data_IF_820247555102
#
_entry.id   IF_820247555102
#
_cell.length_a   1.000
_cell.length_b   1.000
_cell.length_c   1.000
_cell.angle_alpha   90.00
_cell.angle_beta   90.00
_cell.angle_gamma   90.00
#
_symmetry.space_group_name_H-M   'P 1'
#
loop_
_entity.id
_entity.type
_entity.pdbx_description
1 polymer ?
#
# COMPACT_ATOMS: atom_id res chain seq x y z
N UNK A 1 -3.78 -34.91 21.13
CA UNK A 1 -3.13 -34.69 19.85
C UNK A 1 -2.60 -33.48 19.44
N UNK A 2 -1.61 -32.78 19.87
CA UNK A 2 -1.18 -31.83 19.53
C UNK A 2 -0.76 -31.16 17.86
N UNK A 3 -1.46 -31.33 17.06
CA UNK A 3 -1.13 -31.01 15.58
C UNK A 3 -0.02 -30.31 15.27
N UNK A 4 0.72 -29.58 15.53
CA UNK A 4 1.75 -28.73 15.89
C UNK A 4 0.96 -27.29 16.07
N UNK A 5 2.22 -26.14 15.98
CA UNK A 5 1.79 -25.03 15.93
C UNK A 5 2.27 -24.18 14.96
N UNK A 6 1.74 -22.91 14.46
CA UNK A 6 2.10 -21.35 13.36
C UNK A 6 1.88 -20.06 13.80
N UNK A 7 3.39 -20.12 14.14
CA UNK A 7 3.41 -18.44 14.44
C UNK A 7 3.87 -17.85 13.37
N UNK A 8 3.22 -16.45 13.36
CA UNK A 8 3.28 -15.26 12.73
C UNK A 8 3.75 -14.06 13.30
N UNK A 9 4.64 -13.68 13.12
CA UNK A 9 5.14 -12.59 13.55
C UNK A 9 5.03 -11.86 11.84
N UNK A 10 4.47 -10.52 12.68
CA UNK A 10 4.18 -9.41 11.30
C UNK A 10 5.40 -8.29 11.99
N UNK A 11 6.44 -7.68 11.39
CA UNK A 11 6.57 -6.45 11.79
C UNK A 11 6.34 -5.19 10.76
N UNK A 12 6.10 -4.23 11.16
CA UNK A 12 5.72 -2.81 9.74
C UNK A 12 5.74 -1.31 10.70
N UNK A 13 6.46 -1.29 9.67
CA UNK A 13 7.26 0.46 10.16
C UNK A 13 7.05 1.18 8.76
N UNK A 14 6.77 2.46 9.18
CA UNK A 14 6.44 3.64 8.92
C UNK A 14 7.25 4.86 9.35
N UNK A 15 8.06 5.54 8.07
CA UNK A 15 9.05 6.18 8.30
C UNK A 15 8.73 7.76 7.22
N UNK A 16 8.80 8.49 7.98
CA UNK A 16 8.38 9.94 7.38
C UNK A 16 9.54 11.43 7.82
N UNK A 17 10.20 11.67 6.82
CA UNK A 17 10.72 12.84 7.26
C UNK A 17 9.97 14.19 6.08
N UNK A 18 9.73 15.26 6.66
CA UNK A 18 9.24 16.44 5.63
C UNK A 18 10.36 17.62 5.85
N UNK A 19 10.95 18.01 5.18
CA UNK A 19 11.63 19.49 5.36
C UNK A 19 10.88 20.64 4.48
N UNK A 20 10.65 21.75 5.37
CA UNK A 20 10.32 22.79 4.70
C UNK A 20 11.12 23.54 4.50
N UNK A 21 11.36 24.57 3.82
CA UNK A 21 12.50 25.85 3.57
C UNK A 21 11.13 27.54 3.11
N UNK A 22 11.03 28.15 3.70
CA UNK A 22 11.04 29.12 3.35
C UNK A 22 11.75 30.12 2.48
N UNK A 23 11.46 30.38 1.32
CA UNK A 23 12.11 31.07 0.47
C UNK A 23 11.48 32.70 0.26
N UNK A 24 11.72 33.34 1.07
CA UNK A 24 10.95 34.67 1.39
C UNK A 24 12.26 35.64 1.07
N UNK A 25 13.81 35.05 0.78
CA UNK A 25 14.89 35.80 0.48
C UNK A 25 15.13 35.80 -0.85
N UNK A 26 14.58 34.91 -1.62
CA UNK A 26 14.51 35.10 -3.53
C UNK A 26 13.00 35.86 -3.59
N UNK A 27 12.11 35.22 -3.49
CA UNK A 27 10.61 36.19 -3.66
C UNK A 27 9.68 36.00 -2.28
N UNK A 28 8.86 37.24 -2.12
CA UNK A 28 7.81 36.80 -0.56
C UNK A 28 6.97 36.05 -1.25
N UNK A 29 6.79 34.59 -0.46
CA UNK A 29 5.59 34.03 -0.84
C UNK A 29 6.07 32.13 -1.27
N UNK A 30 6.96 32.66 -1.65
CA UNK A 30 7.95 31.24 -2.15
C UNK A 30 8.40 30.44 -1.04
N UNK A 31 8.27 29.02 -1.09
CA UNK A 31 8.02 27.58 -0.19
C UNK A 31 8.64 26.90 -1.16
N UNK A 32 9.78 26.21 -0.57
CA UNK A 32 10.07 24.38 -0.88
C UNK A 32 9.92 23.76 -0.20
N UNK A 33 9.48 22.26 -0.44
CA UNK A 33 9.58 21.10 0.58
C UNK A 33 9.65 20.00 0.05
N UNK A 34 10.46 19.25 0.43
CA UNK A 34 10.70 18.05 0.65
C UNK A 34 10.52 16.98 1.39
N UNK A 35 9.85 15.25 0.98
CA UNK A 35 9.39 14.72 1.52
C UNK A 35 9.60 13.31 0.74
N UNK A 36 10.37 12.44 2.27
CA UNK A 36 10.90 10.97 1.61
C UNK A 36 10.07 10.05 2.79
N UNK A 37 9.36 8.80 2.55
CA UNK A 37 8.48 8.44 3.08
C UNK A 37 8.83 6.60 2.65
N UNK A 38 9.24 6.45 4.29
CA UNK A 38 9.55 4.51 3.80
C UNK A 38 8.63 3.66 4.50
N UNK A 39 8.05 2.96 3.50
CA UNK A 39 7.10 1.94 4.59
C UNK A 39 7.79 0.86 4.13
N UNK A 40 7.70 -0.41 5.37
CA UNK A 40 8.16 -2.19 5.23
C UNK A 40 7.17 -2.68 6.28
N UNK A 41 6.83 -3.61 5.58
CA UNK A 41 5.71 -4.21 6.20
C UNK A 41 7.02 -6.16 5.89
N UNK A 42 6.82 -6.91 6.93
CA UNK A 42 7.39 -8.54 6.85
C UNK A 42 6.31 -9.20 7.52
N UNK A 43 6.52 -10.33 7.01
CA UNK A 43 5.77 -11.67 7.31
C UNK A 43 6.38 -12.37 8.01
N UNK A 44 7.04 -13.19 9.13
CA UNK A 44 7.69 -14.68 9.14
C UNK A 44 6.31 -15.41 9.47
N UNK A 45 6.50 -17.00 8.98
CA UNK A 45 5.89 -17.42 9.45
C UNK A 45 7.30 -18.68 9.92
N UNK A 46 6.58 -18.63 11.73
CA UNK A 46 7.28 -20.42 11.92
C UNK A 46 6.52 -21.53 12.45
N UNK A 47 6.89 -22.91 11.51
CA UNK A 47 5.98 -23.74 12.02
C UNK A 47 6.57 -24.92 13.05
N UNK A 48 5.86 -25.12 13.77
CA UNK A 48 6.43 -26.41 14.70
C UNK A 48 5.29 -27.56 14.17
N UNK A 49 6.03 -28.88 13.40
CA UNK A 49 4.74 -29.56 13.38
C UNK A 49 5.57 -31.05 14.03
N UNK A 50 4.54 -31.18 14.86
CA UNK A 50 4.47 -32.26 15.62
C UNK A 50 4.19 -33.90 14.58
N UNK A 51 4.62 -34.50 14.19
CA UNK A 51 4.37 -35.73 14.09
C UNK A 51 3.42 -36.38 13.26
N UNK A 52 3.65 -35.83 12.22
CA UNK A 52 2.90 -36.89 10.82
C UNK A 52 3.94 -37.11 9.75
N UNK A 53 4.22 -38.35 9.24
CA UNK A 53 5.10 -38.49 8.50
C UNK A 53 3.64 -39.59 7.46
N UNK A 54 3.38 -38.32 6.44
CA UNK A 54 2.95 -38.93 5.28
C UNK A 54 3.61 -39.55 4.40
N UNK A 55 3.52 -40.76 3.83
CA UNK A 55 4.66 -41.46 3.49
C UNK A 55 4.46 -41.36 1.70
N UNK A 56 4.96 -40.87 1.29
CA UNK A 56 5.80 -41.32 0.24
C UNK A 56 7.42 -41.28 0.36
N UNK A 57 8.02 -42.61 -0.12
CA UNK A 57 9.28 -43.17 -0.11
C UNK A 57 10.51 -42.05 -0.69
N UNK A 58 10.22 -41.17 -0.68
CA UNK A 58 11.29 -40.10 -1.51
C UNK A 58 12.16 -39.54 0.28
N UNK A 59 13.55 -40.02 -0.09
CA UNK A 59 14.31 -40.17 0.76
C UNK A 59 14.42 -38.36 1.17
N UNK A 60 14.26 -37.84 0.38
CA UNK A 60 14.46 -36.50 0.57
C UNK A 60 13.53 -35.62 1.21
N UNK A 61 12.14 -35.79 1.77
CA UNK A 61 12.03 -35.27 2.07
C UNK A 61 12.12 -35.80 3.91
N UNK A 62 12.74 -35.49 4.71
CA UNK A 62 13.69 -35.55 5.84
C UNK A 62 13.14 -34.48 7.17
N UNK A 63 12.36 -33.59 6.55
CA UNK A 63 11.10 -33.22 7.39
C UNK A 63 10.15 -33.98 8.15
N UNK A 64 10.02 -35.35 8.44
CA UNK A 64 9.48 -36.55 8.56
C UNK A 64 9.52 -36.12 9.76
N UNK A 65 7.22 -36.15 10.03
CA UNK A 65 6.65 -35.94 11.25
C UNK A 65 6.34 -37.20 11.42
N UNK A 66 6.77 -37.94 12.47
CA UNK A 66 6.64 -38.88 13.35
C UNK A 66 5.65 -38.81 13.98
N UNK A 67 4.64 -39.80 14.01
CA UNK A 67 3.83 -39.91 14.24
C UNK A 67 3.36 -41.01 15.70
N UNK A 68 3.43 -40.00 16.85
CA UNK A 68 3.79 -41.12 18.28
C UNK A 68 2.18 -41.51 18.70
N UNK A 69 1.70 -42.92 18.31
CA UNK A 69 0.71 -43.42 19.50
C UNK A 69 1.12 -43.89 21.01
N UNK A 70 0.93 -42.83 21.85
CA UNK A 70 0.99 -43.14 23.16
C UNK A 70 -0.53 -43.70 24.09
N UNK A 71 -0.57 -44.76 24.65
CA UNK A 71 -0.99 -45.46 25.25
C UNK A 71 -0.55 -45.34 27.09
N UNK A 72 -1.50 -44.64 27.81
CA UNK A 72 -1.50 -44.32 29.07
C UNK A 72 -2.18 -45.37 29.99
N UNK A 73 -1.90 -45.85 30.87
CA UNK A 73 -2.49 -46.33 32.27
C UNK A 73 -3.83 -45.49 32.95
N UNK A 74 -4.27 -46.10 32.82
CA UNK A 74 -5.29 -44.91 33.43
C UNK A 74 -6.13 -45.78 34.57
N UNK A 75 -5.47 -46.72 35.05
CA UNK A 75 -5.93 -47.75 35.86
C UNK A 75 -4.99 -47.34 36.86
N UNK A 76 -3.85 -46.61 37.06
CA UNK A 76 -2.85 -47.09 38.54
C UNK A 76 -2.32 -45.42 38.14
N UNK A 77 -3.10 -44.36 38.43
CA UNK A 77 -2.35 -43.18 38.49
C UNK A 77 -1.19 -42.66 39.48
N UNK A 78 -0.46 -42.37 39.39
CA UNK A 78 0.26 -41.32 40.14
C UNK A 78 0.08 -40.23 41.21
N UNK A 79 -0.09 -40.15 42.17
CA UNK A 79 -0.83 -39.23 42.74
C UNK A 79 0.86 -37.88 43.23
N UNK A 80 1.38 -37.08 42.56
CA UNK A 80 2.22 -35.82 42.28
C UNK A 80 1.82 -35.14 43.95
N UNK A 81 3.02 -34.68 44.32
CA UNK A 81 2.95 -34.35 45.82
C UNK A 81 2.31 -32.61 45.45
N UNK A 82 2.34 -32.01 44.43
CA UNK A 82 0.87 -31.13 44.38
C UNK A 82 -0.35 -31.27 43.97
N UNK A 83 -1.43 -32.48 43.92
CA UNK A 83 -1.89 -33.60 44.37
C UNK A 83 -2.92 -34.11 42.53
N UNK A 84 -1.71 -33.43 41.41
CA UNK A 84 -2.05 -33.69 40.01
C UNK A 84 -1.78 -35.35 40.06
N UNK A 85 -2.08 -35.81 38.77
CA UNK A 85 -2.40 -37.46 38.68
C UNK A 85 -1.70 -37.44 37.51
N UNK A 86 -0.32 -38.32 37.57
CA UNK A 86 0.58 -38.75 36.30
C UNK A 86 -0.10 -39.89 36.27
N UNK A 87 -0.12 -40.51 35.12
CA UNK A 87 -0.31 -41.65 34.33
C UNK A 87 0.74 -42.26 33.13
N UNK A 88 1.49 -43.89 34.28
CA UNK A 88 1.94 -44.48 33.55
C UNK A 88 1.92 -44.39 32.35
N UNK A 89 2.83 -44.69 31.04
CA UNK A 89 3.23 -44.58 29.79
C UNK A 89 3.15 -45.89 29.74
N UNK A 90 2.24 -46.79 28.56
CA UNK A 90 1.85 -48.65 28.61
C UNK A 90 2.87 -48.49 27.05
N UNK A 91 2.54 -47.99 26.37
CA UNK A 91 2.83 -48.41 24.90
C UNK A 91 3.51 -46.48 24.21
N UNK A 92 4.11 -47.06 23.77
CA UNK A 92 4.44 -45.72 22.63
C UNK A 92 5.09 -46.56 21.34
N UNK A 93 3.80 -46.47 20.25
CA UNK A 93 4.40 -46.77 18.94
C UNK A 93 5.12 -45.76 18.31
N UNK A 94 5.51 -45.66 17.25
CA UNK A 94 6.69 -44.77 16.35
C UNK A 94 6.01 -45.32 14.74
N UNK A 95 5.73 -44.26 14.04
CA UNK A 95 5.64 -44.98 12.84
C UNK A 95 6.26 -44.29 11.63
N UNK A 96 6.73 -44.72 10.71
CA UNK A 96 7.22 -46.48 10.60
C UNK A 96 7.81 -47.38 10.50
N UNK A 97 8.95 -47.17 12.01
CA UNK A 97 9.37 -48.08 12.95
C UNK A 97 9.55 -47.99 14.54
N UNK A 98 9.68 -49.03 14.39
CA UNK A 98 9.19 -49.34 16.67
C UNK A 98 10.34 -49.36 17.12
N UNK A 99 11.47 -48.60 16.60
CA UNK A 99 12.59 -48.13 16.75
C UNK A 99 12.50 -47.15 18.27
N UNK A 100 12.99 -47.45 19.64
CA UNK A 100 12.92 -45.88 20.58
C UNK A 100 13.92 -45.29 19.94
N UNK A 101 13.69 -44.11 18.97
CA UNK A 101 14.41 -42.67 18.88
C UNK A 101 13.82 -41.56 19.09
N UNK A 102 14.17 -41.47 20.64
CA UNK A 102 13.57 -40.05 20.42
C UNK A 102 14.07 -38.85 19.89
N UNK A 103 13.33 -38.72 18.59
CA UNK A 103 13.78 -37.32 18.17
C UNK A 103 13.13 -36.37 18.59
N UNK A 104 13.85 -35.05 18.49
CA UNK A 104 13.42 -33.84 19.09
C UNK A 104 12.36 -33.28 18.10
N UNK A 105 11.16 -32.71 18.37
CA UNK A 105 10.31 -31.97 17.99
C UNK A 105 11.00 -31.34 16.68
N UNK A 106 10.28 -31.82 15.62
CA UNK A 106 11.17 -30.43 14.49
C UNK A 106 11.04 -29.19 13.76
N UNK A 107 11.16 -28.37 14.26
CA UNK A 107 11.16 -26.88 14.42
C UNK A 107 11.52 -26.65 12.71
N UNK A 108 10.54 -26.54 11.82
CA UNK A 108 10.69 -25.77 10.61
C UNK A 108 10.74 -24.41 10.45
N UNK A 109 11.45 -23.95 10.07
CA UNK A 109 11.59 -22.66 10.16
C UNK A 109 10.93 -22.52 8.74
N UNK A 110 9.79 -22.67 7.81
CA UNK A 110 9.17 -22.57 6.30
C UNK A 110 9.40 -20.05 6.59
N UNK A 111 10.38 -19.81 6.26
CA UNK A 111 10.52 -18.73 6.11
C UNK A 111 9.11 -18.18 4.78
N UNK A 112 8.36 -18.26 5.15
CA UNK A 112 7.08 -17.67 4.28
C UNK A 112 7.62 -15.61 4.36
N UNK A 113 8.38 -15.75 3.71
CA UNK A 113 9.19 -14.24 3.77
C UNK A 113 8.25 -13.04 2.70
N UNK A 114 7.12 -13.25 2.92
CA UNK A 114 6.07 -11.60 2.28
C UNK A 114 6.40 -10.65 2.93
N UNK A 115 7.51 -9.84 1.98
CA UNK A 115 7.35 -8.80 2.12
C UNK A 115 6.90 -7.48 1.49
N UNK A 116 6.08 -6.19 1.81
CA UNK A 116 5.67 -5.19 1.23
C UNK A 116 6.75 -4.15 1.58
N UNK A 117 7.89 -3.26 0.71
CA UNK A 117 8.26 -2.08 0.80
C UNK A 117 7.54 -1.22 -0.31
N UNK A 118 7.63 0.29 0.64
CA UNK A 118 6.92 1.40 -0.48
C UNK A 118 8.02 2.82 0.22
N UNK A 119 8.54 3.00 -1.34
CA UNK A 119 9.47 4.11 -0.88
C UNK A 119 9.11 5.41 -1.92
N UNK A 120 8.71 6.38 -1.18
CA UNK A 120 8.12 7.59 -1.68
C UNK A 120 8.76 8.88 -1.58
N UNK A 121 8.96 9.30 -2.77
CA UNK A 121 9.71 10.76 -2.44
C UNK A 121 8.96 12.11 -3.11
N UNK A 122 8.97 13.06 -2.52
CA UNK A 122 8.35 14.12 -3.45
C UNK A 122 9.17 15.41 -3.11
N UNK A 123 8.61 16.47 -3.94
CA UNK A 123 9.50 17.47 -4.25
C UNK A 123 8.35 18.43 -4.28
N UNK A 124 8.35 19.79 -3.78
CA UNK A 124 8.01 20.61 -4.51
C UNK A 124 7.81 22.22 -3.73
N UNK A 125 7.59 22.70 -4.89
CA UNK A 125 7.40 24.40 -4.86
C UNK A 125 6.06 24.86 -4.97
N UNK A 126 6.13 25.53 -3.67
CA UNK A 126 4.96 26.93 -4.03
C UNK A 126 5.24 28.04 -3.54
N UNK A 127 4.40 28.84 -4.27
CA UNK A 127 4.41 30.24 -4.90
C UNK A 127 2.58 30.71 -3.77
N UNK A 128 2.76 31.91 -3.39
CA UNK A 128 1.76 32.16 -2.76
C UNK A 128 2.11 33.65 -2.37
N UNK A 129 1.10 34.69 -3.24
CA UNK A 129 1.10 36.06 -3.18
C UNK A 129 0.12 36.67 -3.69
N UNK A 130 -0.20 37.79 -2.72
CA UNK A 130 -1.33 38.91 -2.79
C UNK A 130 -0.84 40.38 -3.24
N UNK A 131 -1.79 40.37 -4.17
CA UNK A 131 -1.03 42.24 -5.30
C UNK A 131 -1.78 42.96 -5.50
N UNK A 132 -2.56 43.46 -3.91
CA UNK A 132 -3.48 44.23 -3.56
C UNK A 132 -5.03 43.35 -3.81
N UNK A 133 -5.89 43.43 -4.79
CA UNK A 133 -6.83 42.12 -5.05
C UNK A 133 -6.82 41.55 -5.59
N UNK A 134 -5.54 40.88 -6.43
CA UNK A 134 -5.42 39.67 -6.64
C UNK A 134 -4.43 38.55 -6.13
N UNK A 135 -4.69 37.82 -6.07
CA UNK A 135 -4.50 36.35 -5.13
C UNK A 135 -4.19 35.48 -6.00
N UNK A 136 -2.76 34.93 -6.29
CA UNK A 136 -2.19 34.08 -7.27
C UNK A 136 -1.59 32.74 -6.30
N UNK A 137 -1.85 31.62 -6.46
CA UNK A 137 -1.21 30.69 -6.07
C UNK A 137 -0.60 29.70 -6.85
N UNK A 138 0.60 29.20 -7.31
CA UNK A 138 1.43 28.72 -8.12
C UNK A 138 1.74 27.16 -7.20
N UNK A 139 1.84 26.17 -7.76
CA UNK A 139 2.62 24.31 -7.25
C UNK A 139 3.02 24.23 -8.19
N UNK A 140 4.50 23.55 -8.21
CA UNK A 140 4.97 22.18 -9.07
C UNK A 140 5.10 21.70 -7.90
N UNK A 141 4.94 20.03 -8.62
CA UNK A 141 5.31 19.18 -7.39
C UNK A 141 6.18 17.94 -8.79
N UNK A 142 7.24 17.24 -8.17
CA UNK A 142 7.21 16.07 -8.70
C UNK A 142 7.19 15.17 -7.25
N UNK A 143 6.38 13.55 -7.49
CA UNK A 143 6.62 13.09 -6.83
C UNK A 143 7.20 11.67 -7.71
N UNK A 144 7.58 10.72 -6.89
CA UNK A 144 8.14 9.16 -7.43
C UNK A 144 7.39 8.13 -5.73
N UNK A 145 7.09 6.95 -6.79
CA UNK A 145 6.83 6.04 -5.63
C UNK A 145 7.44 4.83 -6.40
N UNK A 146 8.19 4.23 -5.25
CA UNK A 146 8.37 2.39 -5.67
C UNK A 146 8.33 1.64 -4.97
N UNK A 147 7.52 0.56 -5.31
CA UNK A 147 6.74 -0.28 -4.56
C UNK A 147 7.49 -1.68 -5.06
N UNK A 148 8.14 -2.40 -3.94
CA UNK A 148 8.27 -3.79 -4.13
C UNK A 148 7.71 -4.66 -3.03
N UNK A 149 7.12 -5.91 -3.90
CA UNK A 149 6.83 -6.62 -2.88
C UNK A 149 6.64 -8.09 -3.44
N UNK A 150 7.22 -9.10 -2.43
CA UNK A 150 7.11 -10.29 -2.30
C UNK A 150 6.22 -11.19 -1.78
N UNK A 151 5.72 -12.13 -2.39
CA UNK A 151 4.45 -12.93 -2.18
C UNK A 151 4.45 -14.35 -2.15
N UNK A 152 4.83 -15.41 -1.41
CA UNK A 152 5.16 -16.60 -1.68
C UNK A 152 5.11 -17.31 -3.08
N UNK A 153 4.20 -16.94 -3.71
CA UNK A 153 3.56 -17.72 -4.91
C UNK A 153 3.88 -16.75 -5.95
N UNK A 154 4.14 -15.70 -5.89
CA UNK A 154 3.78 -14.65 -7.57
C UNK A 154 5.80 -13.90 -7.39
N UNK A 155 6.27 -14.05 -8.61
CA UNK A 155 7.59 -13.35 -8.51
C UNK A 155 6.94 -12.23 -9.12
N UNK A 156 6.43 -10.88 -8.35
CA UNK A 156 6.34 -9.36 -8.60
C UNK A 156 7.62 -8.32 -8.99
N UNK A 157 7.44 -7.74 -10.17
CA UNK A 157 8.99 -6.89 -9.92
C UNK A 157 8.13 -5.61 -9.26
N UNK A 158 9.50 -5.02 -8.95
CA UNK A 158 8.88 -3.87 -8.43
C UNK A 158 8.14 -2.29 -9.56
N UNK A 159 7.24 -2.10 -8.79
CA UNK A 159 5.62 -0.92 -9.08
C UNK A 159 6.61 0.41 -9.31
N UNK A 160 7.16 0.94 -10.35
CA UNK A 160 7.46 2.36 -10.08
C UNK A 160 6.49 3.76 -10.82
N UNK A 161 5.83 4.48 -9.88
CA UNK A 161 5.12 5.85 -10.79
C UNK A 161 5.80 7.00 -9.99
N UNK A 162 5.48 7.42 -11.09
CA UNK A 162 6.28 9.22 -11.29
C UNK A 162 5.05 9.76 -11.58
N UNK A 163 5.28 11.03 -11.18
CA UNK A 163 3.96 11.77 -11.71
C UNK A 163 4.80 13.52 -11.35
N UNK A 164 4.58 13.97 -11.98
CA UNK A 164 4.83 15.34 -12.35
C UNK A 164 3.40 16.49 -12.19
N UNK A 165 3.13 17.64 -11.15
CA UNK A 165 2.31 18.27 -11.33
C UNK A 165 2.03 19.47 -10.83
N UNK A 166 1.92 20.87 -11.56
CA UNK A 166 1.65 22.19 -12.17
C UNK A 166 0.37 22.19 -11.49
N UNK A 167 0.20 23.33 -10.96
CA UNK A 167 -1.11 24.05 -10.46
C UNK A 167 -1.19 25.68 -10.31
N UNK A 168 -1.85 26.18 -11.10
CA UNK A 168 -1.82 27.99 -10.86
C UNK A 168 -3.65 28.54 -10.43
N UNK A 169 -3.42 28.90 -9.69
CA UNK A 169 -4.57 29.44 -9.25
C UNK A 169 -4.65 30.98 -9.02
N UNK A 170 -5.66 31.35 -9.75
CA UNK A 170 -5.73 33.13 -9.47
C UNK A 170 -7.26 33.33 -9.13
N UNK A 171 -7.12 34.76 -8.02
CA UNK A 171 -8.50 35.12 -7.43
C UNK A 171 -8.61 36.96 -7.81
N UNK A 172 -9.83 36.92 -8.33
CA UNK A 172 -9.45 39.06 -8.30
C UNK A 172 -10.96 39.15 -7.61
N UNK A 173 -10.66 39.68 -6.72
CA UNK A 173 -11.38 40.55 -5.73
C UNK A 173 -12.21 39.32 -5.36
N UNK A 174 -12.00 38.40 -5.52
CA UNK A 174 -12.82 37.49 -5.30
C UNK A 174 -13.99 36.77 -5.79
N UNK A 175 -13.98 37.57 -6.74
CA UNK A 175 -15.45 37.24 -7.95
C UNK A 175 -14.94 36.72 -9.13
N UNK A 176 -13.96 36.59 -9.45
CA UNK A 176 -13.11 35.98 -10.80
C UNK A 176 -12.16 34.86 -10.66
N UNK A 177 -12.68 33.64 -10.34
CA UNK A 177 -11.20 32.54 -10.30
C UNK A 177 -11.30 31.86 -11.70
N UNK A 178 -9.92 31.37 -11.66
CA UNK A 178 -9.58 30.93 -12.60
C UNK A 178 -8.16 29.76 -12.04
N UNK A 179 -8.52 28.56 -12.51
CA UNK A 179 -7.18 27.60 -11.71
C UNK A 179 -6.88 26.61 -13.50
N UNK A 180 -6.23 26.30 -13.13
CA UNK A 180 -5.25 25.21 -13.80
C UNK A 180 -4.44 24.18 -13.64
N UNK A 181 -4.33 23.25 -13.89
CA UNK A 181 -3.83 22.11 -13.25
C UNK A 181 -3.36 21.06 -14.52
N UNK A 182 -1.88 21.33 -14.11
CA UNK A 182 -1.53 20.14 -15.30
C UNK A 182 -0.56 18.72 -15.03
N UNK A 183 -1.17 17.62 -14.70
CA UNK A 183 -0.56 16.47 -14.33
C UNK A 183 0.22 15.66 -15.66
N UNK A 184 1.51 14.87 -15.39
CA UNK A 184 2.58 14.87 -16.06
C UNK A 184 2.67 13.10 -15.52
N UNK A 185 2.39 12.01 -15.63
CA UNK A 185 2.17 10.63 -15.12
C UNK A 185 2.48 9.70 -16.09
N UNK A 186 3.52 9.11 -15.27
CA UNK A 186 4.35 7.87 -15.59
C UNK A 186 3.87 6.67 -15.02
N UNK A 187 3.48 5.72 -15.68
CA UNK A 187 3.43 4.25 -14.75
C UNK A 187 4.29 3.02 -15.91
N UNK A 188 5.06 2.76 -15.20
CA UNK A 188 5.96 1.14 -16.06
C UNK A 188 4.83 0.08 -16.49
N UNK A 189 3.58 0.28 -16.04
CA UNK A 189 2.73 -0.93 -16.90
C UNK A 189 2.43 -0.48 -18.04
N UNK A 190 2.81 0.56 -18.72
CA UNK A 190 2.88 0.60 -19.95
C UNK A 190 4.22 0.89 -20.82
N UNK A 191 4.53 0.13 -22.36
CA UNK A 191 5.44 -0.39 -22.88
C UNK A 191 6.05 1.14 -22.81
N UNK A 192 7.54 0.91 -23.11
CA UNK A 192 8.68 2.14 -22.93
C UNK A 192 8.25 2.90 -24.01
N UNK A 193 8.57 4.27 -24.00
CA UNK A 193 7.83 5.33 -25.09
C UNK A 193 6.45 6.12 -25.00
N UNK A 194 5.59 5.02 -23.97
CA UNK A 194 3.96 5.06 -24.00
C UNK A 194 4.06 5.68 -22.30
N UNK A 195 4.99 5.55 -21.70
CA UNK A 195 4.70 5.35 -20.52
C UNK A 195 4.40 6.27 -19.68
N UNK A 196 4.26 8.07 -20.07
CA UNK A 196 3.83 9.16 -19.65
C UNK A 196 2.47 9.23 -20.56
N UNK A 197 2.17 9.91 -19.42
CA UNK A 197 -0.16 10.93 -20.07
C UNK A 197 0.02 12.12 -19.56
N UNK A 198 -0.12 13.04 -20.20
CA UNK A 198 -0.17 14.22 -19.91
C UNK A 198 -2.20 14.89 -19.47
N UNK A 199 -2.26 15.42 -18.58
CA UNK A 199 -3.73 15.24 -18.09
C UNK A 199 -4.00 16.94 -18.08
N UNK A 200 -4.38 17.65 -18.27
CA UNK A 200 -4.47 18.91 -18.39
C UNK A 200 -5.73 19.19 -17.86
N UNK A 201 -5.89 20.08 -16.94
CA UNK A 201 -7.74 20.37 -16.53
C UNK A 201 -7.46 21.93 -16.23
N UNK A 202 -8.42 23.00 -16.47
CA UNK A 202 -8.69 23.85 -16.21
C UNK A 202 -10.28 24.35 -15.79
N UNK A 203 -10.65 25.27 -15.10
CA UNK A 203 -11.50 25.92 -14.58
C UNK A 203 -11.70 27.25 -13.58
N UNK A 204 -12.93 28.02 -14.20
CA UNK A 204 -13.45 29.06 -14.49
C UNK A 204 -14.62 29.30 -13.38
N UNK A 205 -14.46 30.19 -12.55
CA UNK A 205 -15.19 30.62 -11.61
C UNK A 205 -15.74 31.98 -11.75
N UNK A 206 -17.39 32.65 -11.19
CA UNK A 206 -17.48 34.17 -11.62
C UNK A 206 -18.97 33.56 -10.18
N UNK A 207 -18.08 34.94 -9.09
CA UNK A 207 -18.93 35.04 -7.78
C UNK A 207 -20.09 36.26 -8.34
N UNK A 208 -21.18 35.82 -9.32
CA UNK A 208 -21.65 36.85 -9.79
C UNK A 208 -22.31 37.68 -8.64
N UNK A 209 -22.90 37.29 -7.02
CA UNK A 209 -23.40 38.25 -6.24
C UNK A 209 -22.51 38.95 -5.55
N UNK A 210 -21.05 38.68 -5.96
CA UNK A 210 -20.11 39.93 -5.34
C UNK A 210 -20.04 41.33 -6.49
N UNK A 211 -20.64 41.15 -7.34
CA UNK A 211 -20.63 42.19 -8.47
C UNK A 211 -21.63 43.98 -8.19
N UNK A 212 -21.12 44.96 -8.28
CA UNK A 212 -21.57 45.88 -7.33
C UNK A 212 -23.31 46.05 -7.89
N UNK A 213 -23.36 46.13 -9.47
CA UNK A 213 -24.54 46.02 -9.89
C UNK A 213 -25.83 44.95 -9.33
N UNK A 214 -25.22 43.69 -9.00
CA UNK A 214 -26.21 42.70 -8.21
C UNK A 214 -26.51 42.70 -7.15
N UNK A 215 -25.15 43.20 -6.12
CA UNK A 215 -25.07 43.98 -5.10
C UNK A 215 -26.05 45.20 -4.15
N UNK A 216 -25.98 45.91 -5.37
CA UNK A 216 -27.33 46.74 -5.35
C UNK A 216 -28.54 46.64 -5.34
N UNK A 217 -28.50 45.96 -6.03
CA UNK A 217 -30.11 45.66 -6.83
C UNK A 217 -31.08 44.31 -6.02
N UNK A 218 -30.14 43.31 -5.66
CA UNK A 218 -30.89 42.18 -5.33
C UNK A 218 -29.95 41.41 -3.96
N UNK A 219 -28.62 42.38 -3.56
CA UNK A 219 -27.75 41.93 -2.66
C UNK A 219 -28.51 41.13 -1.34
N UNK A 220 -30.22 41.80 -0.77
CA UNK A 220 -30.48 41.42 0.20
C UNK A 220 -31.20 39.98 0.23
N UNK A 221 -31.62 39.83 -1.26
CA UNK A 221 -31.94 38.60 -1.50
C UNK A 221 -31.41 37.53 -1.72
N UNK A 222 -30.44 37.69 -2.99
CA UNK A 222 -29.53 36.90 -3.69
C UNK A 222 -27.95 36.93 -2.60
N UNK A 223 -27.57 35.95 -1.79
CA UNK A 223 -26.81 36.44 -1.21
C UNK A 223 -24.99 35.74 -1.56
N UNK A 224 -25.53 34.48 -2.15
CA UNK A 224 -24.46 33.76 -2.71
C UNK A 224 -25.22 33.38 -4.21
N UNK A 225 -24.61 33.98 -5.69
CA UNK A 225 -24.82 33.46 -7.01
C UNK A 225 -22.79 33.36 -7.29
N UNK A 226 -23.17 31.77 -7.98
CA UNK A 226 -21.85 31.37 -7.90
C UNK A 226 -21.62 30.51 -9.62
N UNK A 227 -21.33 31.10 -10.77
CA UNK A 227 -20.89 30.28 -11.70
C UNK A 227 -19.68 29.19 -12.03
N UNK A 228 -19.69 28.17 -12.34
CA UNK A 228 -18.13 27.46 -12.11
C UNK A 228 -18.50 26.87 -14.15
N UNK A 229 -17.46 26.67 -14.66
CA UNK A 229 -17.24 25.76 -15.62
C UNK A 229 -16.24 25.15 -15.30
N UNK A 230 -15.39 23.82 -15.68
CA UNK A 230 -14.75 23.29 -15.66
C UNK A 230 -14.54 22.39 -16.58
N UNK A 231 -13.44 21.98 -17.03
CA UNK A 231 -12.73 20.95 -18.24
C UNK A 231 -11.94 19.98 -17.83
N UNK A 232 -11.36 19.01 -17.97
CA UNK A 232 -10.36 17.90 -17.71
C UNK A 232 -10.42 16.77 -18.74
N UNK A 233 -8.93 16.38 -18.97
CA UNK A 233 -8.97 15.30 -19.10
C UNK A 233 -8.41 13.87 -18.14
N UNK A 234 -8.64 12.87 -17.98
CA UNK A 234 -8.38 12.02 -17.11
C UNK A 234 -7.98 10.82 -17.97
N UNK A 235 -6.31 9.83 -17.05
CA UNK A 235 -6.28 8.81 -17.20
C UNK A 235 -6.33 7.63 -16.23
N UNK A 236 -6.17 6.54 -16.63
CA UNK A 236 -6.00 5.57 -15.83
C UNK A 236 -5.20 4.53 -16.43
N UNK A 237 -4.15 3.69 -15.23
CA UNK A 237 -3.00 3.20 -15.20
C UNK A 237 -3.70 1.77 -15.04
N UNK A 238 -5.36 1.39 -15.06
CA UNK A 238 -5.68 0.50 -14.38
C UNK A 238 -6.00 -0.41 -15.97
N UNK A 239 -5.32 -1.63 -16.20
CA UNK A 239 -5.55 -2.73 -17.07
C UNK A 239 -6.78 -3.25 -16.49
N UNK A 240 -7.37 -3.02 -17.19
CA UNK A 240 -9.12 -4.13 -16.37
C UNK A 240 -8.40 -5.00 -18.11
N UNK A 241 -8.06 -6.38 -16.99
CA UNK A 241 -8.05 -7.44 -18.22
C UNK A 241 -9.70 -7.63 -18.61
N UNK A 242 -10.37 -6.81 -19.40
CA UNK A 242 -12.01 -7.16 -19.91
C UNK A 242 -11.87 -7.16 -21.65
N UNK A 243 -10.51 -7.71 -21.94
CA UNK A 243 -10.56 -7.80 -23.33
C UNK A 243 -11.00 -9.55 -23.25
N UNK A 244 -12.43 -9.54 -23.13
CA UNK A 244 -13.05 -11.43 -24.06
C UNK A 244 -12.37 -11.40 -25.31
N UNK A 245 -12.25 -12.89 -25.58
CA UNK A 245 -11.97 -12.74 -26.65
C UNK A 245 -12.91 -12.46 -27.68
N UNK A 246 -13.80 -11.92 -27.55
CA UNK A 246 -14.90 -11.73 -28.62
C UNK A 246 -14.98 -10.14 -28.63
N UNK A 247 -13.72 -9.17 -27.82
CA UNK A 247 -14.08 -7.46 -28.30
C UNK A 247 -12.43 -7.54 -29.18
N UNK A 248 -11.44 -8.91 -29.69
CA UNK A 248 -10.58 -8.37 -30.12
C UNK A 248 -11.21 -8.38 -31.99
N UNK A 249 -11.68 -8.81 -32.47
CA UNK A 249 -12.92 -8.79 -33.45
C UNK A 249 -13.80 -7.68 -34.19
N UNK A 250 -13.67 -6.57 -32.89
CA UNK A 250 -14.70 -5.32 -32.72
C UNK A 250 -14.07 -4.58 -33.58
N UNK A 251 -12.53 -4.45 -32.88
CA UNK A 251 -12.10 -3.08 -33.59
C UNK A 251 -10.88 -2.88 -34.56
N UNK A 252 -11.52 -3.86 -35.68
CA UNK A 252 -10.79 -4.15 -36.98
C UNK A 252 -11.84 -3.85 -37.70
N UNK A 253 -12.95 -2.45 -37.50
CA UNK A 253 -14.03 -1.98 -38.62
C UNK A 253 -13.75 -0.52 -38.69
#
# INVERSE_FOLDING_TARGET
NTNGSQLYKTFQGWYDVRLEQKLDFLTKGLKAAAKVSYTSASTTRSSIKTGEIWGNNDFESRNSIIKYHREYDYSNPTVNADGSLTYPMILEKRWPNDEDIELPPNVSYDNLDGYNRKLYYEFSVEYNRSFGSHNVTALALMNRQVSDSKDDKVIKFPSYREEWVGRVTYNWKERYLAEMNISYTGSEKFARGQRFGLFPSYSLGWRASEEPFIKKHVGDVLTNLKFRYSYGKVGSDCLLYTSSPRDAHESRM
#
